data_IF_118666907191
#
_entry.id   IF_118666907191
#
_cell.length_a   1.000
_cell.length_b   1.000
_cell.length_c   1.000
_cell.angle_alpha   90.00
_cell.angle_beta   90.00
_cell.angle_gamma   90.00
#
_symmetry.space_group_name_H-M   'P 1'
#
loop_
_entity.id
_entity.type
_entity.pdbx_description
1 polymer ?
#
# COMPACT_ATOMS: atom_id res chain seq x y z
N UNK A 1 11.60 -0.33 0.41
CA UNK A 1 10.48 -1.35 -0.44
C UNK A 1 9.49 -0.49 -1.37
N UNK A 2 9.51 -1.28 -2.17
CA UNK A 2 8.47 -0.71 -3.47
C UNK A 2 7.46 -0.62 -3.15
N UNK A 3 6.88 0.85 -3.90
CA UNK A 3 5.43 1.23 -3.65
C UNK A 3 5.05 2.00 -4.86
N UNK A 4 4.37 1.25 -5.88
CA UNK A 4 3.68 1.86 -7.36
C UNK A 4 4.05 3.41 -7.10
N UNK A 5 3.76 4.41 -6.09
CA UNK A 5 3.13 5.24 -6.17
C UNK A 5 4.90 6.70 -7.03
N UNK A 6 5.84 6.31 -6.82
CA UNK A 6 7.16 6.81 -7.01
C UNK A 6 7.36 6.81 -8.61
N UNK A 7 6.94 5.27 -9.13
CA UNK A 7 7.10 4.95 -10.31
C UNK A 7 5.87 5.20 -11.18
N UNK A 8 4.57 5.56 -10.55
CA UNK A 8 3.82 6.04 -11.45
C UNK A 8 3.48 7.45 -11.33
N UNK A 9 3.58 8.15 -10.57
CA UNK A 9 4.08 9.74 -10.22
C UNK A 9 5.40 9.94 -11.33
N UNK A 10 6.57 9.04 -11.16
CA UNK A 10 7.15 9.10 -12.84
C UNK A 10 7.00 9.46 -13.65
N UNK A 11 6.26 8.30 -14.13
CA UNK A 11 5.81 7.87 -15.34
C UNK A 11 4.56 9.32 -15.95
N UNK A 12 3.99 10.35 -14.47
CA UNK A 12 2.68 11.38 -14.95
C UNK A 12 3.91 12.76 -15.21
N UNK A 13 5.05 12.57 -14.13
CA UNK A 13 6.10 14.00 -14.72
C UNK A 13 6.65 13.42 -16.39
N UNK A 14 7.18 12.76 -16.59
CA UNK A 14 8.04 11.94 -17.96
C UNK A 14 6.65 13.04 -18.68
N UNK A 15 5.23 12.51 -18.86
CA UNK A 15 4.24 12.93 -19.42
C UNK A 15 4.33 14.47 -19.59
N UNK A 16 4.21 15.13 -18.40
CA UNK A 16 4.32 16.58 -18.15
C UNK A 16 5.27 17.63 -18.83
N UNK A 17 6.26 17.09 -18.82
CA UNK A 17 7.57 17.21 -19.45
C UNK A 17 8.14 17.24 -20.86
N UNK A 18 7.03 16.07 -21.43
CA UNK A 18 7.21 15.79 -22.52
C UNK A 18 8.23 15.06 -22.94
N UNK A 19 8.56 13.86 -21.86
CA UNK A 19 10.31 13.47 -21.61
C UNK A 19 10.28 12.08 -21.71
N UNK A 20 11.59 11.75 -22.49
CA UNK A 20 11.39 9.85 -22.26
C UNK A 20 11.64 9.94 -21.10
N UNK A 21 11.22 8.86 -20.58
CA UNK A 21 11.45 7.80 -19.10
C UNK A 21 12.19 6.96 -19.28
N UNK A 22 13.32 6.84 -18.45
CA UNK A 22 14.45 5.93 -18.49
C UNK A 22 13.70 5.16 -17.40
N UNK A 23 13.51 3.35 -17.59
CA UNK A 23 13.37 2.85 -16.33
C UNK A 23 13.85 2.96 -15.12
N UNK A 24 12.63 2.92 -13.86
CA UNK A 24 13.11 3.88 -12.59
C UNK A 24 14.55 3.04 -11.76
N UNK A 25 15.17 3.27 -11.25
CA UNK A 25 16.32 2.66 -10.59
C UNK A 25 15.30 2.06 -9.26
N UNK A 26 16.07 1.58 -8.39
CA UNK A 26 15.52 1.15 -7.01
C UNK A 26 16.29 1.75 -6.17
N UNK A 27 15.89 1.58 -4.74
CA UNK A 27 16.49 1.87 -3.97
C UNK A 27 17.49 1.33 -2.99
N UNK A 28 18.82 0.86 -2.95
CA UNK A 28 19.49 -0.25 -2.48
C UNK A 28 20.04 0.02 -1.60
N UNK A 29 20.18 1.41 -0.87
CA UNK A 29 20.66 1.80 0.26
C UNK A 29 19.55 1.89 1.80
N UNK A 30 18.16 1.40 1.17
CA UNK A 30 17.55 1.61 2.19
C UNK A 30 17.63 0.42 3.18
N UNK A 31 16.61 0.28 4.62
CA UNK A 31 16.64 -0.51 5.46
C UNK A 31 16.19 -1.71 5.15
N UNK A 32 16.15 -2.71 4.19
CA UNK A 32 15.71 -3.61 3.69
C UNK A 32 17.18 -4.45 2.98
N UNK A 33 17.77 -3.54 2.56
CA UNK A 33 19.46 -3.95 1.73
C UNK A 33 18.85 -4.91 0.71
N UNK A 34 17.65 -4.53 0.16
CA UNK A 34 17.54 -4.81 -1.15
C UNK A 34 18.22 -4.77 -2.48
N UNK A 35 18.61 -5.68 -2.92
CA UNK A 35 19.20 -5.55 -4.67
C UNK A 35 18.73 -5.88 -5.46
N UNK A 36 17.18 -6.02 -5.83
CA UNK A 36 16.28 -6.31 -6.73
C UNK A 36 15.99 -5.05 -7.10
N UNK A 37 16.17 -5.21 -9.01
CA UNK A 37 15.77 -4.00 -9.96
C UNK A 37 14.52 -3.91 -10.21
N UNK A 38 13.83 -3.39 -11.05
CA UNK A 38 12.48 -2.91 -11.22
C UNK A 38 12.21 -3.89 -12.64
N UNK A 39 13.21 -4.67 -13.44
CA UNK A 39 13.04 -5.92 -14.07
C UNK A 39 12.92 -7.21 -13.41
N UNK A 40 13.57 -7.17 -12.43
CA UNK A 40 13.36 -8.63 -10.78
C UNK A 40 11.52 -8.76 -10.86
N UNK A 41 10.54 -7.28 -10.83
CA UNK A 41 10.15 -7.48 -10.17
C UNK A 41 8.58 -6.92 -10.79
N UNK A 42 9.09 -5.94 -11.63
CA UNK A 42 8.00 -5.63 -12.60
C UNK A 42 8.51 -6.39 -14.14
N UNK A 43 7.54 -6.79 -15.11
CA UNK A 43 7.59 -7.10 -16.58
C UNK A 43 7.93 -5.87 -17.28
N UNK A 44 9.24 -5.36 -17.28
CA UNK A 44 9.84 -4.28 -18.07
C UNK A 44 8.94 -4.07 -19.66
N UNK A 45 9.14 -5.15 -20.73
CA UNK A 45 8.62 -5.31 -21.73
C UNK A 45 7.19 -5.02 -21.93
N UNK A 46 6.21 -5.38 -20.96
CA UNK A 46 4.73 -4.64 -20.17
C UNK A 46 4.68 -3.78 -19.87
N UNK A 47 5.27 -2.92 -19.24
CA UNK A 47 5.58 -1.50 -19.08
C UNK A 47 5.84 -0.32 -19.81
N UNK A 48 6.66 -0.71 -21.26
CA UNK A 48 6.98 -0.19 -21.57
C UNK A 48 6.04 -0.13 -22.97
N UNK A 49 6.13 -1.14 -23.67
CA UNK A 49 4.49 -1.48 -24.43
C UNK A 49 3.24 -1.21 -24.24
N UNK A 50 2.75 -1.18 -22.88
CA UNK A 50 1.52 -0.57 -22.47
C UNK A 50 1.71 0.97 -22.30
N UNK A 51 2.39 1.42 -21.95
CA UNK A 51 2.80 3.18 -21.80
C UNK A 51 2.77 3.68 -23.24
N UNK A 52 3.35 2.68 -24.55
CA UNK A 52 4.39 3.59 -25.61
C UNK A 52 3.19 4.76 -26.19
N UNK A 53 1.70 4.77 -26.15
CA UNK A 53 1.04 6.04 -26.31
C UNK A 53 0.82 6.77 -25.67
N UNK A 54 1.24 6.67 -24.35
CA UNK A 54 1.11 7.84 -23.35
C UNK A 54 2.42 8.61 -22.85
N UNK A 55 4.00 7.88 -23.07
CA UNK A 55 5.37 8.41 -22.68
C UNK A 55 5.95 7.17 -23.46
N UNK A 56 7.34 7.63 -23.63
CA UNK A 56 8.63 6.91 -24.42
C UNK A 56 9.49 6.96 -22.75
N UNK A 57 9.12 4.81 -23.21
CA UNK A 57 9.74 4.68 -22.07
C UNK A 57 11.24 3.68 -22.52
N UNK A 58 12.61 3.77 -21.83
CA UNK A 58 13.54 3.43 -22.59
C UNK A 58 14.52 2.79 -21.24
N UNK A 59 14.70 1.10 -21.74
CA UNK A 59 15.20 0.85 -20.67
C UNK A 59 17.07 1.06 -19.90
N UNK A 60 17.46 1.76 -20.73
CA UNK A 60 18.61 2.45 -20.24
C UNK A 60 19.25 4.20 -21.18
N UNK A 61 19.38 4.99 -20.94
CA UNK A 61 20.15 6.08 -21.59
C UNK A 61 20.66 5.59 -22.84
N UNK A 62 19.70 5.69 -24.27
CA UNK A 62 20.60 5.37 -25.71
C UNK A 62 22.16 5.83 -25.62
N UNK A 63 22.77 5.58 -25.91
CA UNK A 63 24.63 5.08 -26.24
C UNK A 63 24.77 6.40 -26.95
N UNK A 64 23.86 6.88 -27.57
CA UNK A 64 24.00 8.26 -28.49
C UNK A 64 24.01 9.42 -27.88
N UNK A 65 23.01 9.59 -26.79
CA UNK A 65 22.63 10.48 -25.82
C UNK A 65 24.63 10.85 -24.80
N UNK A 66 24.42 9.62 -24.23
CA UNK A 66 25.52 8.59 -23.20
C UNK A 66 26.87 9.90 -23.54
N UNK A 67 27.22 9.50 -24.89
CA UNK A 67 28.60 9.69 -25.51
C UNK A 67 28.50 11.87 -25.24
N UNK A 68 27.51 12.03 -25.45
CA UNK A 68 26.89 13.31 -25.69
C UNK A 68 27.17 13.88 -24.69
N UNK A 69 26.77 13.44 -23.09
CA UNK A 69 26.65 13.99 -21.63
C UNK A 69 28.41 14.21 -21.97
N UNK A 70 28.89 15.05 -21.00
CA UNK A 70 30.31 15.34 -20.50
C UNK A 70 30.23 15.16 -19.39
N UNK A 71 29.36 14.55 -18.53
CA UNK A 71 29.45 13.89 -17.22
C UNK A 71 28.10 13.03 -17.29
N UNK A 72 28.15 12.68 -15.57
CA UNK A 72 27.02 11.53 -15.73
C UNK A 72 25.44 12.59 -15.22
N UNK A 73 24.53 11.71 -15.32
CA UNK A 73 22.83 12.93 -15.26
C UNK A 73 23.11 13.24 -14.35
N UNK A 74 22.75 14.80 -13.98
CA UNK A 74 22.48 15.88 -12.88
C UNK A 74 21.65 14.72 -12.18
N UNK A 75 21.77 15.24 -11.02
CA UNK A 75 20.39 14.73 -9.74
C UNK A 75 20.18 15.73 -8.84
N UNK A 76 19.34 15.60 -9.34
CA UNK A 76 18.40 16.93 -8.07
C UNK A 76 16.98 16.04 -7.43
N UNK A 77 16.52 17.01 -6.12
CA UNK A 77 15.28 16.64 -5.77
C UNK A 77 14.40 17.15 -5.66
N UNK A 78 13.29 17.06 -6.10
CA UNK A 78 11.88 17.82 -6.12
C UNK A 78 11.64 17.98 -4.98
N UNK A 79 10.99 19.59 -4.53
CA UNK A 79 10.05 19.62 -3.10
C UNK A 79 9.16 18.57 -2.95
N UNK A 80 8.48 18.01 -1.78
CA UNK A 80 7.17 17.63 -1.52
C UNK A 80 5.90 17.71 -2.82
N UNK A 81 5.31 17.43 -2.93
CA UNK A 81 3.95 17.79 -3.36
C UNK A 81 3.85 18.70 -4.57
N UNK A 82 5.10 18.92 -5.42
CA UNK A 82 4.99 19.91 -6.20
C UNK A 82 3.79 19.67 -7.24
N UNK A 83 3.63 20.83 -7.41
CA UNK A 83 2.76 21.21 -8.60
C UNK A 83 3.50 20.89 -10.10
N UNK A 84 2.37 20.70 -11.09
CA UNK A 84 3.10 20.54 -12.72
C UNK A 84 3.93 21.76 -12.90
N UNK A 85 3.63 22.62 -12.18
CA UNK A 85 4.62 23.98 -12.79
C UNK A 85 5.36 23.98 -12.54
N UNK A 86 5.79 23.50 -10.95
CA UNK A 86 7.62 23.53 -10.77
C UNK A 86 8.04 22.41 -11.88
N UNK A 87 7.82 21.55 -12.85
CA UNK A 87 8.35 20.43 -13.33
C UNK A 87 8.38 21.09 -14.71
N UNK A 88 7.77 21.91 -14.97
CA UNK A 88 7.81 22.50 -16.27
C UNK A 88 8.87 24.08 -15.91
N UNK A 89 8.79 24.93 -14.94
CA UNK A 89 9.25 25.71 -14.53
C UNK A 89 11.26 25.62 -14.30
N UNK A 90 11.03 24.68 -13.45
CA UNK A 90 12.11 24.20 -12.77
C UNK A 90 12.76 23.18 -13.19
N UNK A 91 12.41 22.23 -13.70
CA UNK A 91 13.14 20.86 -14.36
C UNK A 91 13.43 20.54 -15.66
N UNK A 92 12.44 21.30 -16.20
CA UNK A 92 12.42 21.04 -18.07
C UNK A 92 14.02 22.06 -18.05
N UNK A 93 13.96 23.08 -17.82
CA UNK A 93 15.38 24.00 -18.20
C UNK A 93 16.58 23.30 -17.82
N UNK A 94 16.71 22.47 -16.85
CA UNK A 94 17.88 21.56 -16.49
C UNK A 94 17.77 20.37 -17.56
N UNK A 95 16.57 19.78 -17.48
CA UNK A 95 16.64 18.56 -18.78
C UNK A 95 17.17 18.94 -19.63
N UNK A 96 16.63 20.20 -20.64
CA UNK A 96 16.79 20.71 -21.98
C UNK A 96 18.64 20.62 -22.09
N UNK A 97 18.87 21.38 -20.93
CA UNK A 97 20.27 21.80 -21.09
C UNK A 97 21.29 20.37 -20.68
N UNK A 98 20.98 19.82 -19.75
CA UNK A 98 21.99 18.25 -19.48
C UNK A 98 21.82 17.26 -20.33
N UNK A 99 20.31 17.45 -21.40
CA UNK A 99 20.00 16.07 -21.53
C UNK A 99 19.56 14.77 -20.91
N UNK A 100 20.00 14.72 -19.95
CA UNK A 100 19.40 13.70 -19.21
C UNK A 100 19.41 14.20 -17.80
N UNK A 101 18.40 14.05 -16.72
CA UNK A 101 18.13 14.16 -15.08
C UNK A 101 17.71 13.03 -14.46
N UNK A 102 18.26 13.17 -13.13
CA UNK A 102 17.90 11.91 -12.18
C UNK A 102 17.35 12.45 -11.16
N UNK A 103 15.43 12.43 -11.08
CA UNK A 103 14.86 12.78 -9.92
C UNK A 103 15.31 11.79 -9.17
N UNK A 104 16.12 12.57 -7.55
CA UNK A 104 16.60 11.25 -6.64
C UNK A 104 15.18 11.65 -5.16
N UNK A 105 14.84 10.67 -4.92
CA UNK A 105 14.08 10.38 -3.73
C UNK A 105 12.93 11.15 -3.66
N UNK A 106 12.23 10.27 -4.85
CA UNK A 106 10.82 10.35 -5.80
C UNK A 106 9.51 10.05 -4.96
N UNK A 107 9.81 9.92 -3.97
CA UNK A 107 8.46 9.43 -3.32
C UNK A 107 7.69 11.10 -2.41
N UNK A 108 6.17 10.68 -2.96
CA UNK A 108 5.46 12.15 -2.71
C UNK A 108 5.83 12.93 -2.99
N UNK A 109 6.68 13.42 -4.36
CA UNK A 109 6.77 14.33 -5.16
C UNK A 109 5.80 15.14 -6.01
N UNK A 110 5.13 14.45 -6.11
CA UNK A 110 3.61 15.35 -7.23
C UNK A 110 2.72 15.08 -6.78
N UNK A 111 2.10 16.13 -6.66
CA UNK A 111 0.72 16.82 -5.70
C UNK A 111 -0.53 15.90 -6.10
N UNK A 112 -1.05 15.80 -5.51
CA UNK A 112 -2.66 14.87 -5.48
C UNK A 112 -3.92 16.30 -6.15
N UNK A 113 -3.21 17.10 -6.61
CA UNK A 113 -4.34 18.22 -7.24
C UNK A 113 -3.95 18.35 -8.69
N UNK A 114 -4.18 17.34 -9.22
CA UNK A 114 -3.81 17.35 -10.78
C UNK A 114 -5.02 16.95 -11.68
N UNK A 115 -4.84 17.45 -12.69
CA UNK A 115 -6.20 17.20 -13.83
C UNK A 115 -6.35 16.01 -14.01
N UNK A 116 -8.00 15.81 -14.25
CA UNK A 116 -8.55 14.52 -14.61
C UNK A 116 -7.58 13.43 -15.57
N UNK A 117 -7.40 14.25 -16.71
CA UNK A 117 -6.39 13.24 -17.56
C UNK A 117 -5.28 12.66 -16.74
N UNK A 118 -4.43 13.52 -16.14
CA UNK A 118 -2.89 13.02 -15.17
C UNK A 118 -3.72 11.87 -14.35
N UNK A 119 -4.81 12.14 -13.46
CA UNK A 119 -4.64 11.34 -12.44
C UNK A 119 -5.53 9.74 -13.73
N UNK A 120 -6.33 9.83 -14.51
CA UNK A 120 -6.51 9.05 -15.16
C UNK A 120 -5.17 8.03 -15.84
N UNK A 121 -3.93 8.49 -16.44
CA UNK A 121 -2.54 8.28 -16.59
C UNK A 121 -2.59 7.65 -15.10
N UNK A 122 -2.38 8.02 -13.76
CA UNK A 122 -1.93 7.26 -12.64
C UNK A 122 -2.57 5.88 -13.02
N UNK A 123 -4.08 6.15 -13.07
CA UNK A 123 -4.83 5.34 -12.99
C UNK A 123 -3.89 4.21 -14.05
N UNK A 124 -3.64 3.99 -14.82
CA UNK A 124 -3.24 3.18 -16.15
C UNK A 124 -1.54 2.79 -15.87
N UNK A 125 -1.47 3.56 -15.29
CA UNK A 125 0.27 3.50 -14.70
C UNK A 125 0.00 1.91 -13.43
N UNK A 126 -0.56 2.93 -12.72
CA UNK A 126 -0.74 1.98 -10.84
C UNK A 126 -1.10 1.02 -11.63
N UNK A 127 -2.31 0.48 -11.92
CA UNK A 127 -3.06 -0.67 -12.12
C UNK A 127 -3.04 -1.87 -13.31
N UNK A 128 -2.66 -1.11 -14.11
CA UNK A 128 -1.93 -1.85 -15.26
C UNK A 128 -1.02 -1.75 -16.26
N UNK A 129 -0.06 -0.80 -15.95
CA UNK A 129 1.13 -1.04 -17.02
C UNK A 129 2.40 -1.79 -16.14
N UNK A 130 2.05 -1.55 -14.28
CA UNK A 130 2.85 -2.17 -13.33
C UNK A 130 2.45 -3.60 -13.15
N UNK A 131 2.90 -4.69 -13.94
CA UNK A 131 2.58 -6.15 -13.74
C UNK A 131 3.66 -6.76 -13.18
N UNK A 132 3.58 -7.58 -12.13
CA UNK A 132 4.58 -8.45 -11.75
C UNK A 132 5.02 -9.66 -12.40
N UNK A 133 6.59 -9.65 -12.45
CA UNK A 133 7.11 -10.84 -13.05
C UNK A 133 6.61 -11.79 -13.05
N UNK A 134 6.57 -13.01 -14.08
CA UNK A 134 5.84 -14.20 -14.16
C UNK A 134 5.89 -15.23 -12.72
N UNK A 135 7.49 -15.19 -12.33
CA UNK A 135 7.91 -15.96 -11.02
C UNK A 135 6.93 -15.78 -10.23
N UNK A 136 6.86 -14.23 -9.59
CA UNK A 136 6.35 -13.69 -8.60
C UNK A 136 4.50 -13.92 -8.84
N UNK A 137 4.39 -13.93 -10.06
CA UNK A 137 2.89 -14.22 -10.12
C UNK A 137 2.23 -15.56 -10.22
N UNK A 138 3.06 -16.52 -10.65
CA UNK A 138 3.03 -17.82 -10.23
C UNK A 138 2.88 -18.09 -8.92
N UNK A 139 3.96 -18.13 -8.17
CA UNK A 139 3.78 -18.42 -7.00
C UNK A 139 2.85 -17.44 -5.57
N UNK A 140 2.06 -16.19 -6.48
CA UNK A 140 1.56 -15.67 -5.53
C UNK A 140 -0.23 -16.38 -5.98
N UNK A 141 -0.35 -16.60 -7.25
CA UNK A 141 -1.38 -17.57 -7.49
C UNK A 141 -1.66 -18.70 -6.87
N UNK A 142 -0.49 -20.01 -6.48
CA UNK A 142 -0.43 -20.97 -6.53
C UNK A 142 -0.75 -20.64 -4.95
N UNK A 143 -0.05 -19.66 -4.15
CA UNK A 143 -0.60 -19.74 -2.70
C UNK A 143 -2.26 -19.44 -2.50
N UNK A 144 -2.59 -18.62 -3.29
CA UNK A 144 -3.68 -18.23 -3.80
C UNK A 144 -4.93 -19.13 -3.61
N UNK A 145 -4.43 -20.23 -4.65
CA UNK A 145 -5.02 -21.59 -5.00
C UNK A 145 -5.05 -22.37 -3.63
N UNK A 146 -3.87 -22.49 -2.98
CA UNK A 146 -3.70 -23.03 -1.72
C UNK A 146 -4.67 -23.05 -0.71
N UNK A 147 -4.65 -21.87 -0.73
CA UNK A 147 -5.79 -20.87 0.85
C UNK A 147 -6.92 -21.41 0.52
N UNK A 148 -7.54 -21.45 -1.35
CA UNK A 148 -9.31 -21.38 -1.43
C UNK A 148 -9.99 -22.79 -1.58
N UNK A 149 -8.30 -23.83 -1.33
CA UNK A 149 -8.57 -25.22 -1.36
C UNK A 149 -9.32 -25.62 0.05
N UNK A 150 -8.17 -24.52 1.21
CA UNK A 150 -8.65 -24.69 2.81
C UNK A 150 -10.08 -24.24 2.82
N UNK A 151 -10.09 -23.11 2.22
CA UNK A 151 -11.60 -22.28 2.56
C UNK A 151 -11.72 -21.41 1.48
N UNK A 152 -13.45 -21.65 0.96
CA UNK A 152 -14.36 -20.64 -0.06
C UNK A 152 -13.66 -19.24 0.33
N UNK A 153 -13.28 -18.90 1.34
CA UNK A 153 -13.30 -17.68 2.12
C UNK A 153 -12.02 -17.54 2.84
N UNK A 154 -11.25 -16.44 2.78
CA UNK A 154 -9.94 -15.73 3.20
C UNK A 154 -10.10 -14.20 4.46
N UNK A 155 -9.12 -13.97 4.95
CA UNK A 155 -9.17 -12.89 5.39
C UNK A 155 -7.71 -12.63 5.08
N UNK A 156 -7.26 -11.66 4.63
CA UNK A 156 -5.61 -11.10 4.42
C UNK A 156 -5.36 -10.07 5.15
N UNK A 157 -4.43 -10.35 6.24
CA UNK A 157 -3.84 -9.01 7.30
C UNK A 157 -2.14 -8.88 7.16
N UNK A 158 -2.21 -7.37 6.36
CA UNK A 158 -0.80 -6.70 6.46
C UNK A 158 -0.34 -6.09 7.80
N UNK A 159 0.38 -7.04 8.64
CA UNK A 159 1.38 -6.51 9.51
C UNK A 159 2.37 -5.36 9.25
N UNK A 160 2.52 -4.16 9.42
CA UNK A 160 3.44 -3.56 9.02
C UNK A 160 3.73 -4.04 10.90
N UNK A 161 4.60 -4.52 11.29
CA UNK A 161 5.10 -4.31 12.73
C UNK A 161 6.43 -4.86 12.67
N UNK A 162 7.29 -4.55 12.01
CA UNK A 162 8.60 -4.66 11.38
C UNK A 162 9.49 -3.58 12.29
N UNK A 163 10.84 -3.90 12.90
CA UNK A 163 12.05 -2.88 13.61
C UNK A 163 12.12 -1.47 13.62
N UNK A 164 11.77 -1.94 12.03
CA UNK A 164 12.00 -0.20 11.35
C UNK A 164 10.97 0.66 11.17
N UNK A 165 10.04 0.56 11.26
CA UNK A 165 8.61 0.97 11.42
C UNK A 165 8.17 1.15 12.76
N UNK A 166 8.88 0.54 13.68
CA UNK A 166 8.45 0.69 15.58
C UNK A 166 9.50 1.63 15.96
N UNK A 167 10.35 1.82 15.55
CA UNK A 167 11.33 2.55 15.36
C UNK A 167 11.38 3.95 14.75
N UNK A 168 10.76 3.86 13.60
CA UNK A 168 10.56 5.27 12.78
C UNK A 168 9.42 6.01 13.16
N UNK A 169 8.56 5.20 13.99
CA UNK A 169 7.07 5.26 15.01
C UNK A 169 7.32 6.32 15.94
N UNK A 170 8.39 5.82 16.99
CA UNK A 170 8.61 6.32 18.16
C UNK A 170 7.89 5.42 19.09
N UNK A 171 7.24 4.10 19.08
CA UNK A 171 6.24 4.25 19.48
C UNK A 171 6.76 2.91 20.43
N UNK A 172 6.04 2.47 21.93
CA UNK A 172 6.69 1.74 22.99
C UNK A 172 5.03 0.98 23.51
N UNK A 173 5.76 -0.81 23.29
CA UNK A 173 4.52 -1.71 23.04
C UNK A 173 4.67 -2.69 24.38
N UNK A 174 5.76 -1.86 25.27
CA UNK A 174 5.59 -2.80 26.92
C UNK A 174 7.37 -3.39 26.53
N UNK A 175 7.91 -3.81 25.93
CA UNK A 175 9.41 -4.74 25.72
C UNK A 175 10.30 -4.00 27.30
N UNK A 176 10.18 -3.22 27.70
CA UNK A 176 11.20 -2.78 28.93
C UNK A 176 11.77 -2.15 28.01
N UNK A 177 13.76 -2.29 28.87
CA UNK A 177 14.73 -1.42 28.80
C UNK A 177 15.49 -1.54 27.09
N UNK A 178 14.64 -3.09 26.70
CA UNK A 178 15.26 -4.10 25.51
C UNK A 178 15.34 -3.51 24.52
N UNK A 179 13.49 -3.39 24.27
CA UNK A 179 12.72 -2.84 23.65
C UNK A 179 13.44 -1.24 23.15
N UNK A 180 13.45 -0.25 24.06
CA UNK A 180 14.00 0.87 24.00
C UNK A 180 15.46 1.40 23.44
N UNK A 181 15.99 0.08 23.88
CA UNK A 181 17.63 0.35 23.32
C UNK A 181 17.81 -0.30 22.21
N UNK A 182 17.13 -1.09 21.68
CA UNK A 182 16.65 -2.16 19.96
C UNK A 182 16.20 -1.00 19.22
N UNK A 183 15.44 -0.58 19.31
CA UNK A 183 14.64 0.46 18.66
C UNK A 183 15.13 2.09 18.42
N UNK A 184 15.74 2.42 20.06
CA UNK A 184 16.46 3.45 19.62
C UNK A 184 18.03 3.37 18.96
N UNK A 185 18.57 2.11 18.71
CA UNK A 185 19.46 2.26 18.02
C UNK A 185 19.25 1.91 16.58
N UNK A 186 18.02 1.47 15.73
CA UNK A 186 17.59 1.75 14.52
C UNK A 186 16.96 3.37 14.19
N UNK A 187 16.80 3.77 15.13
CA UNK A 187 15.88 5.44 14.97
C UNK A 187 17.27 6.10 14.70
N UNK A 188 18.10 6.00 15.33
CA UNK A 188 19.49 6.89 14.87
C UNK A 188 20.13 6.61 13.35
N UNK A 189 19.19 6.23 12.20
CA UNK A 189 19.32 6.20 11.13
C UNK A 189 18.57 7.44 10.19
N UNK A 190 17.82 7.89 11.13
CA UNK A 190 16.93 9.05 10.46
C UNK A 190 17.23 10.21 12.03
N UNK A 191 18.30 10.89 11.29
CA UNK A 191 19.25 12.16 12.10
C UNK A 191 17.99 13.56 12.23
N UNK A 192 17.08 13.07 11.40
CA UNK A 192 15.88 14.66 11.08
C UNK A 192 14.62 14.47 12.24
N UNK A 193 14.30 13.09 12.72
CA UNK A 193 13.42 12.55 13.04
C UNK A 193 12.70 13.87 14.69
N UNK A 194 12.25 14.25 14.79
CA UNK A 194 11.84 14.88 16.36
C UNK A 194 11.89 13.68 17.28
N UNK A 195 12.50 14.29 18.66
CA UNK A 195 12.34 13.60 19.84
C UNK A 195 10.66 13.53 19.92
N UNK A 196 9.91 12.05 20.18
CA UNK A 196 8.41 11.38 20.58
C UNK A 196 8.39 11.17 21.52
N UNK A 197 6.99 11.56 22.21
CA UNK A 197 6.19 10.93 22.98
C UNK A 197 6.06 9.33 22.85
N UNK A 198 6.29 8.39 22.94
CA UNK A 198 5.70 7.17 22.81
C UNK A 198 3.80 7.29 23.06
N UNK A 199 3.70 7.88 24.11
CA UNK A 199 1.96 7.67 24.11
C UNK A 199 1.58 8.70 23.47
N UNK A 200 2.16 10.03 23.43
CA UNK A 200 1.82 10.87 22.11
C UNK A 200 1.42 10.13 21.36
N UNK A 201 2.54 10.06 20.52
CA UNK A 201 2.63 8.76 19.40
C UNK A 201 1.36 7.84 18.92
N UNK A 202 1.11 7.12 20.50
CA UNK A 202 -0.29 5.95 20.35
C UNK A 202 -1.63 6.96 20.19
N UNK A 203 -1.48 7.93 21.40
CA UNK A 203 -2.91 8.78 21.14
C UNK A 203 -3.45 9.35 20.31
N UNK A 204 -2.20 9.58 19.07
CA UNK A 204 -1.96 10.17 17.54
C UNK A 204 -2.72 9.28 16.74
N UNK A 205 -2.46 8.14 16.86
CA UNK A 205 -2.93 6.79 16.13
C UNK A 205 -1.46 7.18 15.45
N UNK A 206 -0.57 7.28 15.36
CA UNK A 206 0.28 7.04 14.61
C UNK A 206 1.20 5.88 14.84
N UNK A 207 1.22 4.96 16.15
CA UNK A 207 1.48 3.62 16.31
C UNK A 207 0.48 2.90 15.38
N UNK A 208 1.26 1.82 14.71
CA UNK A 208 0.44 0.49 14.50
C UNK A 208 0.11 -0.27 15.63
N UNK A 209 -1.22 -0.83 15.35
CA UNK A 209 -1.61 -1.86 16.25
C UNK A 209 -0.57 -3.12 16.53
N UNK A 210 -0.83 -3.72 17.73
CA UNK A 210 -0.01 -5.31 17.81
C UNK A 210 -0.66 -6.18 16.81
N UNK A 211 -0.44 -7.33 16.64
CA UNK A 211 -1.11 -8.19 16.17
C UNK A 211 -2.20 -9.09 17.13
N UNK A 212 -1.97 -8.95 18.64
CA UNK A 212 -2.92 -9.16 19.39
C UNK A 212 -4.31 -8.12 18.87
N UNK A 213 -3.75 -6.76 19.07
CA UNK A 213 -5.01 -5.82 19.13
C UNK A 213 -5.86 -6.02 17.95
N UNK A 214 -4.88 -6.60 16.73
CA UNK A 214 -5.88 -6.39 15.14
C UNK A 214 -6.64 -8.45 15.73
N UNK A 215 -6.16 -9.23 16.58
CA UNK A 215 -7.01 -10.23 16.54
C UNK A 215 -8.20 -9.91 17.28
N UNK A 216 -8.25 -8.92 18.49
CA UNK A 216 -9.41 -8.25 19.19
C UNK A 216 -10.10 -7.89 18.41
N UNK A 217 -9.89 -7.04 17.55
CA UNK A 217 -10.59 -5.80 16.63
C UNK A 217 -11.29 -6.96 15.73
N UNK A 218 -10.47 -7.77 14.89
CA UNK A 218 -11.50 -8.91 14.44
C UNK A 218 -12.80 -9.60 15.40
N UNK A 219 -12.24 -9.88 16.26
CA UNK A 219 -13.11 -10.34 17.35
C UNK A 219 -14.14 -9.56 17.46
N UNK A 220 -13.96 -8.72 17.58
CA UNK A 220 -14.77 -7.73 18.38
C UNK A 220 -15.97 -6.99 16.75
N UNK A 221 -15.34 -7.26 15.87
CA UNK A 221 -16.47 -7.26 14.33
C UNK A 221 -17.23 -8.49 14.68
N UNK A 222 -17.11 -9.20 14.51
CA UNK A 222 -17.81 -10.52 14.80
C UNK A 222 -17.00 -11.65 13.46
N UNK A 223 -16.02 -11.66 13.28
CA UNK A 223 -14.86 -12.82 12.93
C UNK A 223 -14.73 -13.68 13.63
N UNK A 224 -14.95 -15.15 13.45
CA UNK A 224 -15.31 -16.02 14.36
C UNK A 224 -13.66 -16.71 14.60
N UNK A 225 -13.16 -17.82 15.03
CA UNK A 225 -11.82 -18.35 15.34
C UNK A 225 -11.64 -19.52 13.71
N UNK A 226 -12.98 -19.74 13.40
CA UNK A 226 -12.51 -20.83 12.17
C UNK A 226 -12.55 -19.45 11.28
N UNK A 227 -12.27 -18.46 11.23
CA UNK A 227 -11.49 -17.46 9.75
C UNK A 227 -10.28 -18.00 9.42
N UNK A 228 -10.12 -18.18 8.04
CA UNK A 228 -8.48 -18.25 7.78
C UNK A 228 -8.26 -16.88 7.27
N UNK A 229 -7.02 -16.98 7.89
CA UNK A 229 -6.00 -15.84 8.36
C UNK A 229 -5.12 -16.04 7.56
N UNK A 230 -4.72 -15.17 6.05
CA UNK A 230 -3.27 -15.13 5.69
C UNK A 230 -2.95 -13.82 5.84
N UNK A 231 -1.49 -14.20 7.05
CA UNK A 231 -0.82 -12.82 7.39
C UNK A 231 0.12 -12.37 6.36
N UNK A 232 0.75 -11.15 5.99
CA UNK A 232 1.21 -10.78 5.24
C UNK A 232 2.10 -10.14 6.00
N UNK A 233 3.62 -10.57 6.04
CA UNK A 233 4.61 -9.23 6.79
C UNK A 233 6.23 -9.51 6.61
N UNK A 234 6.55 -8.46 6.72
CA UNK A 234 7.90 -8.94 7.06
C UNK A 234 8.74 -9.38 7.92
N UNK A 235 9.95 -9.08 8.64
CA UNK A 235 10.32 -9.81 10.16
C UNK A 235 9.54 -9.26 11.26
N UNK A 236 8.73 -9.49 12.08
CA UNK A 236 7.63 -9.44 13.14
C UNK A 236 8.89 -8.74 13.82
N UNK A 237 8.65 -7.97 15.15
CA UNK A 237 9.77 -7.05 16.11
C UNK A 237 8.58 -8.31 17.27
N UNK A 238 9.67 -9.31 18.17
CA UNK A 238 9.59 -10.52 18.89
C UNK A 238 8.65 -11.29 18.33
N UNK A 239 8.94 -11.25 16.88
CA UNK A 239 9.05 -12.88 16.14
C UNK A 239 7.50 -13.64 17.12
N UNK A 240 7.61 -14.83 17.10
CA UNK A 240 6.95 -15.75 17.35
C UNK A 240 5.88 -15.08 18.98
N UNK A 241 6.69 -14.71 19.57
CA UNK A 241 6.21 -14.79 21.10
C UNK A 241 4.43 -13.15 20.47
N UNK A 242 5.11 -12.31 19.92
CA UNK A 242 4.51 -11.06 19.14
C UNK A 242 2.76 -11.74 18.66
N UNK A 243 3.40 -12.78 17.72
CA UNK A 243 2.46 -13.72 17.07
C UNK A 243 1.05 -14.65 17.31
N UNK A 244 1.77 -15.32 18.10
CA UNK A 244 1.14 -16.30 19.26
C UNK A 244 -0.41 -15.60 20.07
N UNK A 245 -0.33 -14.41 20.21
CA UNK A 245 -1.60 -14.36 20.72
C UNK A 245 -2.56 -14.35 19.64
N UNK A 246 -2.45 -13.67 18.26
CA UNK A 246 -3.46 -13.56 17.10
C UNK A 246 -3.73 -14.74 16.59
N UNK A 247 -2.85 -16.23 16.80
CA UNK A 247 -2.89 -17.03 16.64
C UNK A 247 -3.94 -17.86 17.39
N UNK A 248 -3.86 -18.33 18.60
CA UNK A 248 -4.84 -18.12 19.72
C UNK A 248 -6.12 -18.09 19.37
N UNK A 249 -6.19 -16.36 19.09
CA UNK A 249 -7.40 -15.97 18.38
C UNK A 249 -8.41 -16.50 17.16
N UNK A 250 -7.17 -17.19 16.54
CA UNK A 250 -7.65 -17.39 14.72
C UNK A 250 -6.42 -18.65 14.39
N UNK A 251 -6.92 -19.65 14.91
CA UNK A 251 -5.89 -20.86 14.76
C UNK A 251 -6.03 -21.49 13.39
N UNK A 252 -6.76 -21.29 12.29
CA UNK A 252 -6.22 -21.04 10.96
C UNK A 252 -5.44 -20.07 10.47
N UNK A 253 -4.06 -20.08 10.67
CA UNK A 253 -3.09 -18.55 10.43
C UNK A 253 -2.26 -19.26 9.16
N UNK A 254 -2.28 -18.34 8.73
CA UNK A 254 -1.02 -18.97 7.33
C UNK A 254 -0.37 -17.87 7.20
N UNK A 255 1.08 -17.98 6.50
CA UNK A 255 2.08 -17.26 6.10
C UNK A 255 2.49 -17.61 4.72
N UNK A 256 3.26 -16.83 4.30
CA UNK A 256 3.87 -17.16 2.70
C UNK A 256 4.71 -18.43 3.09
N UNK A 257 5.69 -18.29 4.03
CA UNK A 257 6.73 -19.52 4.15
C UNK A 257 5.86 -20.47 4.29
N UNK A 258 4.45 -21.04 5.15
CA UNK A 258 3.52 -21.98 5.45
C UNK A 258 3.32 -21.96 4.27
N UNK A 259 2.67 -21.29 3.50
CA UNK A 259 1.98 -21.82 2.19
C UNK A 259 2.73 -22.13 1.12
N UNK A 260 4.15 -21.68 0.92
CA UNK A 260 4.61 -22.10 -0.61
C UNK A 260 5.96 -22.94 -0.03
N UNK A 261 6.91 -23.12 1.46
CA UNK A 261 7.50 -24.63 1.67
C UNK A 261 8.60 -23.37 0.35
N UNK A 262 9.12 -25.27 -0.15
CA UNK A 262 10.33 -24.73 -0.77
C UNK A 262 10.47 -24.12 -2.36
N UNK A 263 8.75 -23.62 -2.77
CA UNK A 263 8.94 -22.58 -3.63
C UNK A 263 9.21 -21.18 -3.35
N UNK A 264 9.69 -21.17 -2.00
CA UNK A 264 9.77 -19.42 -1.88
C UNK A 264 11.39 -19.20 -1.71
N UNK A 265 12.31 -20.15 -1.60
CA UNK A 265 13.71 -20.31 -1.78
C UNK A 265 14.24 -18.91 -2.41
N UNK A 266 13.93 -18.96 -3.97
CA UNK A 266 14.39 -18.32 -4.56
C UNK A 266 14.05 -16.79 -4.80
N UNK A 267 13.02 -16.22 -3.72
CA UNK A 267 12.64 -14.99 -3.31
C UNK A 267 13.44 -14.90 -1.98
N UNK A 268 13.84 -15.74 -1.25
CA UNK A 268 14.29 -15.06 0.25
C UNK A 268 15.34 -13.97 0.32
N UNK A 269 16.26 -14.17 -0.43
CA UNK A 269 17.23 -12.83 -0.49
C UNK A 269 16.35 -11.78 -0.64
N UNK A 270 15.09 -11.88 -1.19
CA UNK A 270 14.64 -10.50 -2.30
C UNK A 270 13.07 -10.11 -0.87
N UNK A 271 13.43 -8.92 0.00
CA UNK A 271 12.68 -8.58 0.10
C UNK A 271 11.03 -7.79 -0.17
N UNK A 272 11.74 -6.93 -1.19
CA UNK A 272 10.68 -6.65 -2.21
C UNK A 272 9.30 -7.35 -3.21
N UNK A 273 10.40 -9.12 -3.38
CA UNK A 273 10.18 -9.63 -4.05
C UNK A 273 8.65 -10.72 -3.49
N UNK A 274 8.95 -10.72 -1.75
CA UNK A 274 8.82 -11.65 -1.26
C UNK A 274 7.31 -10.81 -1.22
N UNK A 275 7.34 -9.11 -0.72
CA UNK A 275 6.40 -7.93 -0.70
C UNK A 275 5.32 -8.47 -1.83
N UNK A 276 5.79 -8.52 -2.90
CA UNK A 276 5.12 -8.87 -4.43
C UNK A 276 3.80 -9.94 -4.01
N UNK A 277 4.71 -11.11 -3.77
CA UNK A 277 3.80 -11.94 -3.36
C UNK A 277 3.18 -11.84 -2.86
N UNK A 278 3.40 -11.38 -1.36
CA UNK A 278 2.11 -11.00 -0.09
C UNK A 278 1.09 -10.22 -1.00
N UNK A 279 1.93 -8.94 -2.03
CA UNK A 279 0.48 -8.15 -2.45
C UNK A 279 -0.31 -8.55 -3.40
N UNK A 280 -0.34 -10.04 -4.09
CA UNK A 280 -0.93 -10.72 -4.88
C UNK A 280 -2.08 -11.37 -3.94
N UNK A 281 -1.63 -12.14 -2.98
CA UNK A 281 -2.56 -12.44 -1.69
C UNK A 281 -3.16 -11.83 -0.97
N UNK A 282 -2.98 -10.53 -0.55
CA UNK A 282 -3.88 -9.63 -0.15
C UNK A 282 -4.96 -9.23 -1.04
N UNK A 283 -4.62 -8.81 -2.25
CA UNK A 283 -5.69 -8.51 -3.10
C UNK A 283 -6.40 -9.59 -3.74
N UNK A 284 -6.18 -10.76 -3.55
CA UNK A 284 -7.43 -11.60 -3.86
C UNK A 284 -8.03 -12.18 -2.65
N UNK A 285 -8.22 -11.32 -1.58
CA UNK A 285 -8.76 -11.81 0.07
C UNK A 285 -10.26 -11.24 -0.48
N UNK A 286 -11.05 -12.17 0.22
CA UNK A 286 -12.50 -11.07 0.47
C UNK A 286 -12.16 -10.83 1.46
N UNK A 287 -11.47 -10.18 3.05
CA UNK A 287 -11.38 -8.91 3.34
C UNK A 287 -9.76 -8.91 3.47
N UNK A 288 -9.22 -8.08 3.35
CA UNK A 288 -8.26 -7.42 3.67
C UNK A 288 -8.09 -6.37 4.63
N UNK A 289 -7.26 -6.67 5.67
CA UNK A 289 -7.13 -5.53 7.12
C UNK A 289 -5.64 -4.73 6.98
N UNK A 290 -5.60 -3.97 7.51
CA UNK A 290 -4.04 -3.54 7.58
C UNK A 290 -3.77 -3.18 9.24
N UNK A 291 -2.82 -3.22 10.00
CA UNK A 291 -2.46 -2.83 11.00
C UNK A 291 -1.85 -1.33 11.32
N UNK A 292 -1.65 -0.76 10.08
CA UNK A 292 -1.23 0.63 9.88
C UNK A 292 -2.13 1.45 8.24
N UNK A 293 -1.31 2.35 8.14
CA UNK A 293 -2.14 2.83 7.35
C UNK A 293 -0.91 3.21 6.50
N UNK A 294 0.11 2.51 5.62
CA UNK A 294 1.44 2.49 4.99
C UNK A 294 1.19 2.44 3.84
N UNK A 295 2.10 2.27 2.80
CA UNK A 295 2.06 2.40 1.33
C UNK A 295 1.44 1.56 0.84
N UNK A 296 1.88 0.16 1.22
CA UNK A 296 1.23 -0.98 0.42
C UNK A 296 -0.45 -1.68 0.74
N UNK A 297 -0.69 -0.72 2.29
CA UNK A 297 -2.06 -0.53 2.78
C UNK A 297 -2.80 0.29 1.52
N UNK A 298 -2.50 1.56 1.45
CA UNK A 298 -2.91 2.17 0.39
C UNK A 298 -3.10 1.96 -1.16
N UNK A 299 -2.06 0.67 -1.99
CA UNK A 299 -2.05 0.86 -3.55
C UNK A 299 -3.31 -0.57 -2.95
N UNK A 300 -2.93 -1.17 -2.11
CA UNK A 300 -4.15 -2.27 -2.25
C UNK A 300 -5.50 -1.77 -1.71
N UNK A 301 -5.60 -0.51 -0.70
CA UNK A 301 -7.38 0.06 -0.78
C UNK A 301 -7.53 0.39 -2.46
N UNK A 302 -6.63 0.97 -3.09
CA UNK A 302 -7.21 1.63 -4.58
C UNK A 302 -7.40 0.54 -5.69
N UNK A 303 -6.12 -0.53 -5.25
CA UNK A 303 -6.22 -1.47 -6.23
C UNK A 303 -7.63 -2.25 -6.19
N UNK A 304 -8.31 -2.55 -4.81
CA UNK A 304 -9.35 -3.17 -4.62
C UNK A 304 -10.64 -2.36 -4.83
N UNK A 305 -10.54 -1.55 -5.01
CA UNK A 305 -11.40 -0.40 -5.51
C UNK A 305 -11.91 -0.44 -6.86
N UNK A 306 -10.71 -0.12 -7.61
CA UNK A 306 -10.83 -0.14 -9.08
C UNK A 306 -10.79 -1.37 -9.57
N UNK A 307 -10.31 -2.54 -9.33
CA UNK A 307 -10.43 -4.08 -9.79
C UNK A 307 -11.31 -4.73 -9.67
N UNK A 308 -12.68 -3.77 -9.51
CA UNK A 308 -13.96 -4.74 -8.68
C UNK A 308 -13.98 -4.58 -6.95
N UNK A 309 -14.89 -3.82 -6.21
CA UNK A 309 -14.81 -3.45 -5.26
C UNK A 309 -14.80 -4.82 -4.30
N UNK A 310 -13.55 -4.73 -3.29
CA UNK A 310 -13.47 -6.33 -2.20
C UNK A 310 -13.09 -5.05 -0.96
N UNK A 311 -13.37 -5.52 0.19
CA UNK A 311 -13.59 -5.19 1.56
C UNK A 311 -12.07 -4.85 1.83
N UNK A 312 -11.65 -3.56 2.66
CA UNK A 312 -10.94 -3.41 3.16
C UNK A 312 -11.35 -2.49 4.70
N UNK A 313 -10.52 -3.27 5.30
CA UNK A 313 -10.77 -2.76 6.91
C UNK A 313 -9.62 -2.10 7.11
N UNK A 314 -9.76 -0.65 7.28
CA UNK A 314 -8.51 0.02 8.41
C UNK A 314 -8.81 0.21 9.88
N UNK A 315 -8.41 0.08 10.75
CA UNK A 315 -7.84 0.39 12.47
C UNK A 315 -8.16 2.00 11.97
N UNK A 316 -9.42 2.31 12.70
CA UNK A 316 -9.19 3.60 13.47
C UNK A 316 -8.23 3.68 14.89
N UNK A 317 -7.21 3.31 14.19
CA UNK A 317 -5.72 3.57 15.54
C UNK A 317 -5.88 4.46 16.01
N UNK A 318 -6.09 5.91 16.11
CA UNK A 318 -6.29 7.12 16.97
C UNK A 318 -7.09 6.45 18.21
N UNK A 319 -8.48 6.31 17.76
CA UNK A 319 -9.42 5.78 18.84
C UNK A 319 -9.27 4.38 19.40
N UNK A 320 -8.92 3.53 18.54
CA UNK A 320 -8.67 2.03 18.93
C UNK A 320 -7.36 1.93 19.80
N UNK A 321 -6.55 2.14 19.66
CA UNK A 321 -5.58 2.74 20.88
C UNK A 321 -6.26 3.19 22.43
N UNK A 322 -6.69 3.64 22.19
CA UNK A 322 -7.56 4.24 23.82
C UNK A 322 -7.99 3.40 24.44
N UNK A 323 -9.25 2.56 23.39
CA UNK A 323 -9.65 1.79 24.09
C UNK A 323 -9.04 0.69 24.31
N UNK A 324 -7.98 0.40 23.58
CA UNK A 324 -6.95 -1.40 23.97
C UNK A 324 -6.58 -0.63 25.53
N UNK A 325 -5.99 0.64 25.55
CA UNK A 325 -5.44 0.49 26.93
C UNK A 325 -6.35 0.36 28.11
N UNK A 326 -7.70 0.67 28.34
CA UNK A 326 -8.85 -0.42 28.96
C UNK A 326 -9.31 -0.96 28.74
N UNK A 327 -8.66 -1.96 27.90
CA UNK A 327 -9.47 -3.38 27.79
C UNK A 327 -9.79 -4.17 28.69
N UNK A 328 -8.69 -4.16 30.18
CA UNK A 328 -9.25 -4.81 31.03
C UNK A 328 -9.90 -4.24 31.82
N UNK A 329 -10.62 -2.94 32.12
CA UNK A 329 -11.29 -2.55 32.65
C UNK A 329 -12.82 -2.65 32.15
N UNK A 330 -13.15 -3.37 31.35
CA UNK A 330 -14.43 -3.34 30.34
C UNK A 330 -14.76 -4.50 30.10
N UNK A 331 -16.22 -5.00 29.84
CA UNK A 331 -16.20 -6.59 29.36
C UNK A 331 -16.25 -6.77 28.17
N UNK A 332 -16.69 -7.77 27.44
CA UNK A 332 -16.35 -8.12 26.15
C UNK A 332 -17.42 -7.68 25.08
N UNK A 333 -18.50 -7.74 25.79
CA UNK A 333 -19.64 -7.44 24.90
C UNK A 333 -19.65 -5.06 24.70
N UNK A 334 -19.39 -4.85 25.59
CA UNK A 334 -19.25 -3.37 25.95
C UNK A 334 -18.06 -2.91 25.30
N UNK A 335 -16.41 -3.89 25.63
CA UNK A 335 -15.69 -3.49 24.52
C UNK A 335 -16.45 -3.45 22.72
N UNK A 336 -16.76 -4.49 22.41
CA UNK A 336 -16.97 -4.87 21.19
C UNK A 336 -17.93 -4.09 20.24
N UNK A 337 -18.85 -3.21 21.28
CA UNK A 337 -19.71 -2.51 20.39
C UNK A 337 -19.01 -1.34 20.54
N UNK A 338 -17.86 -0.97 21.43
CA UNK A 338 -17.25 0.39 21.24
C UNK A 338 -16.70 -0.21 19.65
N UNK A 339 -15.67 -1.19 19.81
CA UNK A 339 -14.78 -1.55 18.43
C UNK A 339 -15.46 -0.97 17.21
N UNK A 340 -17.07 -1.77 17.25
CA UNK A 340 -17.83 -1.80 16.17
C UNK A 340 -18.20 -0.01 16.08
N UNK A 341 -18.99 0.46 16.77
CA UNK A 341 -18.95 2.08 16.81
C UNK A 341 -17.85 2.71 16.00
N UNK A 342 -16.41 2.75 16.74
CA UNK A 342 -15.01 3.39 16.44
C UNK A 342 -14.57 3.31 14.81
N UNK A 343 -15.39 1.79 14.10
CA UNK A 343 -14.69 1.17 13.06
C UNK A 343 -15.73 1.69 11.57
N UNK A 344 -17.16 2.42 12.52
CA UNK A 344 -17.88 2.54 11.39
C UNK A 344 -17.26 3.52 10.11
N UNK A 345 -17.97 3.29 8.74
CA UNK A 345 -16.60 3.85 7.90
C UNK A 345 -15.11 3.46 7.60
N UNK A 346 -14.48 3.33 8.49
CA UNK A 346 -13.21 2.27 8.27
C UNK A 346 -13.16 0.74 7.68
N UNK A 347 -14.63 0.26 7.83
CA UNK A 347 -14.88 -1.22 6.73
C UNK A 347 -14.88 -1.57 5.61
N UNK A 348 -14.45 -0.58 4.82
CA UNK A 348 -13.94 -0.28 3.60
C UNK A 348 -15.44 -0.38 2.83
N UNK A 349 -16.44 0.48 2.84
CA UNK A 349 -17.72 0.26 2.20
C UNK A 349 -17.42 0.55 0.73
N UNK A 350 -18.36 0.80 -0.38
CA UNK A 350 -17.77 0.74 -1.58
C UNK A 350 -18.49 2.39 -1.70
N UNK A 351 -19.11 2.98 -0.98
CA UNK A 351 -19.91 4.24 -1.05
C UNK A 351 -19.08 5.40 -0.27
N UNK A 352 -17.76 5.16 0.94
CA UNK A 352 -17.68 5.74 1.91
C UNK A 352 -17.34 7.42 1.82
N UNK A 353 -18.41 7.85 2.39
CA UNK A 353 -18.52 9.30 2.33
C UNK A 353 -17.41 9.99 2.33
N UNK A 354 -16.63 9.72 3.12
CA UNK A 354 -15.08 10.84 3.78
C UNK A 354 -14.36 10.73 2.42
N UNK A 355 -14.72 11.70 1.82
CA UNK A 355 -13.89 12.35 1.11
C UNK A 355 -12.97 12.82 1.37
N UNK A 356 -11.84 12.39 1.74
CA UNK A 356 -10.49 12.55 2.10
C UNK A 356 -9.69 12.90 0.81
N UNK A 357 -9.96 13.75 0.25
CA UNK A 357 -9.57 13.96 -1.14
C UNK A 357 -7.60 14.20 -1.48
N UNK A 358 -7.03 13.71 -0.66
CA UNK A 358 -5.48 13.92 -0.49
C UNK A 358 -4.84 12.43 -0.29
N UNK A 359 -5.48 11.41 -0.80
CA UNK A 359 -4.53 10.22 -1.34
C UNK A 359 -5.06 9.37 -2.53
N UNK A 360 -5.11 9.46 -3.76
CA UNK A 360 -5.29 9.33 -5.00
C UNK A 360 -4.96 7.75 -5.35
N UNK A 361 -3.86 7.33 -4.55
CA UNK A 361 -3.76 5.68 -4.86
C UNK A 361 -4.46 5.02 -3.43
N UNK A 362 -5.08 5.53 -2.29
CA UNK A 362 -6.08 4.69 -1.60
C UNK A 362 -7.38 4.96 -1.86
N UNK A 363 -7.75 5.93 -2.31
CA UNK A 363 -9.36 6.13 -3.37
C UNK A 363 -8.95 7.10 -4.72
N UNK A 364 -8.70 6.15 -5.82
CA UNK A 364 -8.53 6.96 -6.90
C UNK A 364 -9.86 6.91 -7.62
N UNK A 365 -10.11 7.88 -6.98
CA UNK A 365 -12.19 8.35 -7.71
C UNK A 365 -11.80 8.58 -9.60
N UNK A 366 -11.08 9.27 -9.95
CA UNK A 366 -10.88 9.51 -10.79
C UNK A 366 -11.27 8.70 -11.98
N UNK A 367 -10.65 7.31 -11.39
CA UNK A 367 -10.26 6.10 -12.01
C UNK A 367 -11.88 5.17 -12.08
N UNK A 368 -12.61 5.71 -11.23
CA UNK A 368 -13.61 4.83 -10.64
C UNK A 368 -15.28 5.50 -11.51
N UNK A 369 -16.27 4.81 -12.45
CA UNK A 369 -16.91 5.36 -13.15
C UNK A 369 -18.12 5.58 -11.85
N UNK A 370 -18.68 6.58 -11.79
CA UNK A 370 -19.65 6.88 -10.56
C UNK A 370 -20.84 5.81 -10.90
N UNK A 371 -21.06 5.70 -10.30
CA UNK A 371 -22.63 4.55 -10.49
C UNK A 371 -23.50 6.09 -10.55
N UNK A 372 -24.45 6.01 -11.76
CA UNK A 372 -25.33 7.32 -11.95
C UNK A 372 -26.55 7.05 -10.73
N UNK A 373 -27.31 7.32 -10.03
CA UNK A 373 -27.92 7.14 -9.29
C UNK A 373 -29.26 6.46 -9.62
N UNK A 374 -29.59 5.30 -9.77
CA UNK A 374 -30.79 5.04 -10.68
C UNK A 374 -31.84 5.40 -9.51
N UNK A 375 -32.56 6.50 -9.98
CA UNK A 375 -34.02 6.87 -8.82
C UNK A 375 -34.75 5.96 -9.26
N UNK A 376 -34.93 5.10 -8.45
CA UNK A 376 -35.92 4.01 -8.49
C UNK A 376 -36.86 4.05 -8.45
N UNK A 377 -37.51 5.61 -7.56
CA UNK A 377 -38.84 6.00 -7.51
C UNK A 377 -39.16 6.72 -9.14
N UNK A 378 -38.39 6.89 -9.94
CA UNK A 378 -39.03 7.17 -11.28
C UNK A 378 -39.04 6.33 -12.50
N UNK A 379 -38.12 5.42 -12.29
CA UNK A 379 -38.69 3.99 -12.95
C UNK A 379 -40.23 3.63 -12.25
N UNK A 380 -40.95 3.39 -11.30
CA UNK A 380 -42.00 3.32 -10.26
C UNK A 380 -42.97 3.98 -11.32
N UNK A 381 -42.51 5.29 -11.40
CA UNK A 381 -43.76 6.44 -11.78
C UNK A 381 -44.09 5.76 -13.33
N UNK A 382 -43.32 5.73 -14.05
CA UNK A 382 -43.14 5.27 -15.46
C UNK A 382 -43.98 4.10 -15.64
N UNK A 383 -43.06 2.99 -14.92
CA UNK A 383 -44.40 1.66 -14.91
C UNK A 383 -45.73 1.91 -14.62
N UNK A 384 -46.48 2.88 -13.62
CA UNK A 384 -47.44 3.20 -13.23
C UNK A 384 -48.54 3.79 -14.13
N UNK A 385 -47.64 4.83 -15.00
CA UNK A 385 -48.46 5.74 -16.16
C UNK A 385 -48.83 4.91 -17.27
N UNK A 386 -47.39 3.88 -17.73
CA UNK A 386 -48.26 2.74 -18.90
C UNK A 386 -48.79 2.43 -18.32
N UNK A 387 -49.54 1.56 -17.29
CA UNK A 387 -50.60 0.63 -16.88
C UNK A 387 -51.94 1.23 -16.69
N UNK A 388 -51.97 2.22 -16.75
CA UNK A 388 -53.10 3.78 -16.48
C UNK A 388 -53.62 3.92 -17.98
N UNK A 389 -52.90 3.48 -19.47
CA UNK A 389 -53.18 3.55 -20.72
C UNK A 389 -53.80 2.87 -21.13
N UNK A 390 -54.07 1.34 -20.49
CA UNK A 390 -54.61 -0.10 -21.24
C UNK A 390 -56.03 0.16 -20.89
#
# INVERSE_FOLDING_TARGET
MIFSFQITDAVVVAWILNATLVVPELDHRSFWKDDSEFSDIFDTDWFISYLSKDVTVVKRIPYEVMISMDKLPWTMRAPRKSMPEFYIDEVLPILMRRRALQLTKFDYRLTNDLDEELQKLRCRVNFHALRFKRPIQTLGKKLVRRLRVMSSRYVAIHLRFEPDMLAFSGCYYGGGEKERKELAEIRKRWDTLPDLSAENERTRGKCPLTPHEIGLMLRALGFGNETYLYVASGEIYGGEETLRPLRELFPNFYTKDLLAGDDLKPFLPFSSRLAAVDFIVCDESDVFVTNNNGNMAKVLAGRRRYMGHKRTIRPNTRKLNVLFQTRNQTGWDTFSRKVKKIQRGLMGEPDDPRHGRDDFHEMPSSCICQRVPVNRSATIQTRNLLSQLR
#
